data_IF_720008046328
#
_entry.id   IF_720008046328
#
_cell.length_a   1.000
_cell.length_b   1.000
_cell.length_c   1.000
_cell.angle_alpha   90.00
_cell.angle_beta   90.00
_cell.angle_gamma   90.00
#
_symmetry.space_group_name_H-M   'P 1'
#
loop_
_entity.id
_entity.type
_entity.pdbx_description
1 polymer ?
#
# COMPACT_ATOMS: atom_id res chain seq x y z
N UNK A 1 -29.76 15.21 44.94
CA UNK A 1 -28.81 14.92 43.83
C UNK A 1 -28.84 14.28 42.80
N UNK A 2 -29.75 14.08 41.72
CA UNK A 2 -29.16 13.15 40.86
C UNK A 2 -28.49 12.74 39.83
N UNK A 3 -27.39 12.10 39.80
CA UNK A 3 -26.51 11.52 39.41
C UNK A 3 -26.96 11.35 37.98
N UNK A 4 -26.79 11.84 36.31
CA UNK A 4 -26.47 11.46 35.21
C UNK A 4 -26.23 10.30 34.76
N UNK A 5 -26.91 8.93 35.05
CA UNK A 5 -27.09 7.87 34.38
C UNK A 5 -26.19 7.37 33.23
N UNK A 6 -25.08 7.38 32.77
CA UNK A 6 -24.29 6.89 31.67
C UNK A 6 -24.84 5.75 31.19
N UNK A 7 -25.28 5.43 29.75
CA UNK A 7 -25.62 4.35 29.27
C UNK A 7 -24.07 3.40 29.64
N UNK A 8 -24.76 1.81 29.12
CA UNK A 8 -23.64 1.05 29.57
C UNK A 8 -22.46 1.55 28.25
N UNK A 9 -21.42 0.91 27.99
CA UNK A 9 -20.31 1.21 27.19
C UNK A 9 -20.83 0.25 26.29
N UNK A 10 -20.26 0.42 24.74
CA UNK A 10 -20.92 -0.37 23.98
C UNK A 10 -19.89 -1.05 23.59
N UNK A 11 -19.90 -2.69 23.44
CA UNK A 11 -18.93 -4.07 23.11
C UNK A 11 -18.10 -3.41 21.99
N UNK A 12 -16.73 -3.69 22.46
CA UNK A 12 -15.40 -3.36 21.71
C UNK A 12 -15.58 -4.36 20.44
N UNK A 13 -16.25 -4.01 19.28
CA UNK A 13 -15.81 -4.92 18.10
C UNK A 13 -14.73 -4.65 17.39
N UNK A 14 -14.20 -5.61 17.54
CA UNK A 14 -12.59 -5.47 16.61
C UNK A 14 -12.48 -5.56 15.46
N UNK A 15 -12.04 -4.78 14.49
CA UNK A 15 -11.87 -3.89 12.80
C UNK A 15 -11.73 -5.27 12.14
N UNK A 16 -12.67 -5.96 11.07
CA UNK A 16 -12.58 -6.82 9.88
C UNK A 16 -11.62 -5.95 9.06
N UNK A 17 -10.26 -6.85 8.59
CA UNK A 17 -9.72 -6.54 7.29
C UNK A 17 -10.51 -6.81 6.15
N UNK A 18 -10.76 -5.85 5.45
CA UNK A 18 -11.41 -5.62 3.84
C UNK A 18 -10.52 -6.06 3.32
N UNK A 19 -10.61 -6.34 2.13
CA UNK A 19 -9.97 -6.49 0.86
C UNK A 19 -9.62 -5.34 0.21
N UNK A 20 -8.27 -5.02 0.34
CA UNK A 20 -7.88 -3.15 -0.51
C UNK A 20 -7.10 -3.84 -1.39
N UNK A 21 -7.35 -2.65 -2.51
CA UNK A 21 -6.96 -2.50 -3.77
C UNK A 21 -5.46 -2.39 -3.47
N UNK A 22 -4.49 -2.79 -4.62
CA UNK A 22 -3.07 -2.40 -4.50
C UNK A 22 -3.01 -1.16 -4.85
N UNK A 23 -2.17 0.08 -4.58
CA UNK A 23 -1.89 0.99 -5.43
C UNK A 23 -0.44 1.20 -4.95
N UNK A 24 0.07 2.45 -5.88
CA UNK A 24 1.63 3.24 -5.36
C UNK A 24 1.20 4.23 -4.57
N UNK A 25 -0.04 4.63 -4.28
CA UNK A 25 -0.56 5.79 -2.85
C UNK A 25 -0.83 5.00 -1.64
N UNK A 26 -1.46 3.45 -1.90
CA UNK A 26 -2.17 3.50 -0.50
C UNK A 26 -1.21 2.24 -0.09
N UNK A 27 -0.94 1.34 -0.77
CA UNK A 27 0.00 0.06 -0.46
C UNK A 27 1.71 0.98 -0.43
N UNK A 28 1.91 -0.46 0.69
CA UNK A 28 3.29 0.00 1.27
C UNK A 28 4.03 -0.90 0.37
N UNK A 29 5.68 -0.50 0.47
CA UNK A 29 6.19 -1.22 -0.94
C UNK A 29 6.93 -2.60 -0.49
N UNK A 30 6.44 -2.83 1.13
CA UNK A 30 6.66 -4.54 1.75
C UNK A 30 5.10 -5.20 1.08
N UNK A 31 4.39 -4.29 0.99
CA UNK A 31 3.25 -5.20 0.65
C UNK A 31 2.97 -4.87 -1.10
N UNK A 32 3.86 -4.53 -2.01
CA UNK A 32 3.66 -4.70 -3.44
C UNK A 32 5.24 -5.43 -3.33
N UNK A 33 5.96 -6.24 -2.83
CA UNK A 33 7.11 -6.35 -2.94
C UNK A 33 6.68 -8.49 -2.47
N UNK A 34 5.83 -8.39 -1.11
CA UNK A 34 4.80 -9.45 -1.09
C UNK A 34 4.28 -10.22 -1.81
N UNK A 35 3.54 -9.41 -2.67
CA UNK A 35 2.70 -9.78 -4.15
C UNK A 35 3.46 -10.04 -5.23
N UNK A 36 3.68 -11.37 -5.43
CA UNK A 36 4.33 -11.61 -6.54
C UNK A 36 4.10 -11.08 -8.03
N UNK A 37 2.53 -10.77 -8.26
CA UNK A 37 2.31 -10.52 -9.46
C UNK A 37 2.44 -8.61 -9.68
N UNK A 38 2.24 -7.85 -8.23
CA UNK A 38 2.34 -6.64 -8.03
C UNK A 38 3.92 -6.33 -8.01
N UNK A 39 4.50 -7.23 -8.08
CA UNK A 39 5.82 -6.91 -8.18
C UNK A 39 6.66 -7.56 -9.26
N UNK A 40 6.08 -8.39 -10.03
CA UNK A 40 6.13 -7.86 -11.60
C UNK A 40 5.88 -6.69 -12.55
N UNK A 41 4.77 -6.26 -11.43
CA UNK A 41 4.30 -4.63 -12.68
C UNK A 41 5.29 -4.07 -12.32
N UNK A 42 5.76 -3.62 -10.94
CA UNK A 42 6.70 -2.65 -10.23
C UNK A 42 7.64 -2.83 -11.10
N UNK A 43 8.57 -4.23 -10.82
CA UNK A 43 9.93 -4.62 -11.96
C UNK A 43 9.63 -4.06 -13.29
N UNK A 44 8.99 -4.22 -13.79
CA UNK A 44 8.29 -3.67 -15.75
C UNK A 44 8.55 -2.79 -15.42
N UNK A 45 8.85 -1.62 -14.77
CA UNK A 45 8.49 -0.17 -14.92
C UNK A 45 9.26 0.48 -14.19
N UNK A 46 9.89 0.00 -12.96
CA UNK A 46 11.02 0.59 -12.31
C UNK A 46 11.95 -0.89 -12.28
N UNK A 47 12.91 -1.16 -12.87
CA UNK A 47 13.54 -2.17 -12.77
C UNK A 47 14.99 -2.54 -11.48
N UNK A 48 14.96 -3.12 -10.77
CA UNK A 48 15.93 -3.42 -9.76
C UNK A 48 15.37 -2.19 -8.70
N UNK A 49 14.64 -2.25 -8.37
CA UNK A 49 13.66 -1.38 -7.33
C UNK A 49 13.80 -2.16 -5.90
N UNK A 50 13.36 -3.35 -5.65
CA UNK A 50 13.39 -4.35 -5.02
C UNK A 50 14.78 -4.94 -4.53
N UNK A 51 15.76 -4.55 -5.57
CA UNK A 51 17.27 -5.28 -5.33
C UNK A 51 18.02 -3.55 -4.54
N UNK A 52 17.58 -2.21 -5.18
CA UNK A 52 18.07 -1.04 -4.10
C UNK A 52 17.80 -0.91 -2.52
N UNK A 53 16.78 -1.68 -2.46
CA UNK A 53 16.11 -2.12 -0.75
C UNK A 53 16.74 -2.66 0.41
N UNK A 54 18.37 -2.55 -0.07
CA UNK A 54 19.39 -3.21 0.95
C UNK A 54 20.07 -2.77 2.07
N UNK A 55 19.67 -1.64 2.37
CA UNK A 55 20.63 -0.22 3.44
C UNK A 55 19.61 -0.09 4.76
N UNK A 56 20.61 0.27 5.35
CA UNK A 56 19.69 0.34 6.80
C UNK A 56 18.36 1.18 6.90
N UNK A 57 18.48 1.89 6.20
CA UNK A 57 16.80 2.56 6.16
C UNK A 57 15.43 1.74 4.91
N UNK A 58 16.14 1.10 4.84
CA UNK A 58 15.60 0.16 3.87
C UNK A 58 14.04 -0.41 4.65
N UNK A 59 14.57 -1.05 5.54
CA UNK A 59 13.13 -1.21 6.44
C UNK A 59 12.19 -0.40 6.85
N UNK A 60 12.41 0.97 6.63
CA UNK A 60 12.01 1.92 6.89
C UNK A 60 10.98 2.75 5.73
N UNK A 61 11.71 2.40 4.69
CA UNK A 61 11.09 3.19 2.70
C UNK A 61 9.95 2.08 3.10
N UNK A 62 10.48 0.48 3.07
CA UNK A 62 9.20 -0.69 2.77
C UNK A 62 7.75 -0.29 3.49
N UNK A 63 7.99 0.66 4.42
CA UNK A 63 6.43 0.81 4.96
C UNK A 63 6.25 1.41 4.33
N UNK A 64 6.71 2.75 3.64
CA UNK A 64 6.17 4.22 3.18
C UNK A 64 5.44 3.01 1.65
N UNK A 65 4.66 4.27 1.08
CA UNK A 65 4.04 3.93 -0.45
C UNK A 65 5.62 4.90 -1.56
N UNK A 66 5.32 4.01 -2.56
CA UNK A 66 6.34 4.81 -3.95
C UNK A 66 6.15 6.30 -3.73
N UNK A 67 4.64 6.25 -3.76
CA UNK A 67 4.05 8.21 -4.11
C UNK A 67 5.03 9.25 -2.95
N UNK A 68 5.04 7.94 -2.09
CA UNK A 68 5.90 9.24 -1.08
C UNK A 68 7.44 9.42 -0.90
N UNK A 69 7.81 8.15 -1.83
CA UNK A 69 9.35 8.30 -2.32
C UNK A 69 9.42 9.02 -3.67
N UNK A 70 8.25 9.43 -4.33
CA UNK A 70 8.35 10.77 -5.72
C UNK A 70 9.57 11.91 -4.53
N UNK A 71 8.85 12.27 -3.85
CA UNK A 71 9.79 13.93 -3.03
C UNK A 71 11.04 13.68 -2.85
N UNK A 72 11.49 12.48 -3.04
CA UNK A 72 13.19 12.06 -2.37
C UNK A 72 13.98 11.65 -3.91
N UNK A 73 13.17 11.74 -4.97
CA UNK A 73 13.93 11.86 -6.69
C UNK A 73 13.73 10.00 -6.84
N UNK A 74 13.34 9.10 -6.11
CA UNK A 74 13.39 7.31 -5.95
C UNK A 74 12.40 6.97 -7.11
N UNK A 75 11.53 8.14 -7.51
CA UNK A 75 10.70 7.88 -9.06
C UNK A 75 9.99 8.97 -9.28
N UNK A 76 9.25 8.86 -10.77
CA UNK A 76 8.87 9.43 -11.25
C UNK A 76 7.38 9.59 -11.69
N UNK A 77 6.72 10.57 -11.56
CA UNK A 77 5.47 10.63 -11.55
C UNK A 77 4.37 9.56 -12.56
N UNK A 78 4.77 10.02 -13.62
CA UNK A 78 4.56 9.22 -15.18
C UNK A 78 5.03 7.71 -15.09
N UNK A 79 5.90 7.57 -14.18
CA UNK A 79 6.43 5.69 -13.99
C UNK A 79 5.52 5.15 -12.75
N UNK A 80 4.80 5.84 -12.13
CA UNK A 80 4.32 5.53 -10.78
C UNK A 80 3.02 5.27 -11.28
N UNK A 81 2.08 6.39 -12.81
CA UNK A 81 1.09 5.99 -13.00
C UNK A 81 1.14 4.80 -13.86
N UNK A 82 1.80 4.27 -14.82
CA UNK A 82 1.63 3.08 -15.31
C UNK A 82 1.90 2.14 -14.85
N UNK A 83 2.38 1.56 -13.63
CA UNK A 83 3.00 1.25 -12.05
C UNK A 83 0.85 0.72 -11.68
N UNK A 84 0.31 2.19 -11.71
CA UNK A 84 -0.92 1.88 -10.87
C UNK A 84 -1.94 1.87 -11.64
N UNK A 85 -1.35 1.92 -13.07
CA UNK A 85 -2.89 1.30 -14.06
C UNK A 85 -2.63 -0.40 -14.30
N UNK A 86 -1.32 -0.55 -14.19
CA UNK A 86 -0.99 -2.50 -14.20
C UNK A 86 -1.37 -2.26 -13.06
N UNK A 87 -1.20 -2.08 -11.99
CA UNK A 87 -1.94 -2.58 -10.47
C UNK A 87 -3.95 -2.93 -10.53
N UNK A 88 -4.31 -1.69 -11.10
CA UNK A 88 -5.66 -1.40 -11.47
C UNK A 88 -5.93 -2.52 -11.68
N UNK A 89 -5.84 -2.93 -12.75
CA UNK A 89 -5.59 -4.56 -14.13
C UNK A 89 -5.62 -5.61 -12.98
N UNK A 90 -4.67 -5.70 -12.47
CA UNK A 90 -4.74 -6.55 -11.24
C UNK A 90 -5.95 -7.06 -10.43
N UNK A 91 -6.36 -6.26 -9.72
CA UNK A 91 -6.92 -5.58 -8.76
C UNK A 91 -8.67 -6.17 -9.91
N UNK A 92 -8.65 -5.50 -10.68
CA UNK A 92 -9.77 -5.97 -11.27
C UNK A 92 -10.23 -7.73 -12.04
N UNK A 93 -8.54 -8.52 -12.34
CA UNK A 93 -8.65 -9.52 -12.23
C UNK A 93 -9.18 -10.17 -11.02
N UNK A 94 -8.77 -9.65 -9.75
CA UNK A 94 -9.19 -10.43 -8.51
C UNK A 94 -10.23 -10.00 -7.67
N UNK A 95 -11.30 -9.66 -8.54
CA UNK A 95 -12.31 -9.25 -8.20
C UNK A 95 -12.63 -7.59 -7.26
N UNK A 96 -11.45 -7.38 -7.10
CA UNK A 96 -11.26 -6.32 -5.61
C UNK A 96 -11.06 -4.74 -6.88
N UNK A 97 -12.86 -4.09 -6.72
CA UNK A 97 -12.80 -3.08 -7.34
C UNK A 97 -12.90 -2.02 -6.66
N UNK A 98 -12.22 -0.99 -6.65
CA UNK A 98 -12.45 0.36 -5.64
C UNK A 98 -13.92 1.67 -6.21
#
# INVERSE_FOLDING_TARGET
MDAPLYPPAAAFEAPVRVPHALSTRSSSIAELADDPEARAIVEREMPGTFAGMNGPMAAQAEEMSFRSLVQFGYAKSEVLERVDAGLARLNARRGVRL
#
